data_IF_917804524195
#
_entry.id   IF_917804524195
#
_cell.length_a   1.000
_cell.length_b   1.000
_cell.length_c   1.000
_cell.angle_alpha   90.00
_cell.angle_beta   90.00
_cell.angle_gamma   90.00
#
_symmetry.space_group_name_H-M   'P 1'
#
loop_
_entity.id
_entity.type
_entity.pdbx_description
1 polymer ?
#
# COMPACT_ATOMS: atom_id res chain seq x y z
N UNK A 1 -3.61 16.78 -1.51
CA UNK A 1 -4.33 15.88 -1.16
C UNK A 1 -4.06 15.17 0.42
N UNK A 2 -5.11 15.55 1.37
CA UNK A 2 -5.08 14.43 2.30
C UNK A 2 -6.08 13.31 2.20
N UNK A 3 -5.69 11.85 1.76
CA UNK A 3 -6.55 10.74 1.66
C UNK A 3 -6.30 10.16 2.95
N UNK A 4 -7.78 9.63 3.66
CA UNK A 4 -7.54 8.96 5.14
C UNK A 4 -8.08 7.19 4.65
N UNK A 5 -6.49 6.38 4.69
CA UNK A 5 -7.11 4.99 4.30
C UNK A 5 -6.85 4.63 5.66
N UNK A 6 -8.03 3.27 5.41
CA UNK A 6 -8.39 2.30 6.54
C UNK A 6 -7.73 0.93 6.05
N UNK A 7 -6.84 0.19 6.50
CA UNK A 7 -6.56 -0.90 5.92
C UNK A 7 -6.99 -2.12 7.23
N UNK A 8 -7.62 -3.07 6.79
CA UNK A 8 -8.20 -4.27 7.36
C UNK A 8 -7.43 -5.08 6.75
N UNK A 9 -6.18 -5.58 7.79
CA UNK A 9 -5.40 -6.64 7.26
C UNK A 9 -5.87 -7.74 8.33
N UNK A 10 -6.16 -9.02 7.56
CA UNK A 10 -6.68 -10.69 8.08
C UNK A 10 -5.42 -11.42 7.59
N UNK A 11 -4.09 -11.89 7.70
CA UNK A 11 -2.78 -12.67 7.75
C UNK A 11 -3.18 -13.78 7.18
N UNK A 12 -2.82 -14.39 6.59
CA UNK A 12 -3.14 -15.99 6.43
C UNK A 12 -2.32 -16.69 7.58
N UNK A 13 -2.79 -17.19 8.24
CA UNK A 13 -2.15 -18.20 9.62
C UNK A 13 -0.75 -19.17 9.40
N UNK A 14 -0.81 -19.46 7.75
CA UNK A 14 0.08 -20.71 7.36
C UNK A 14 1.26 -19.59 6.67
N UNK A 15 1.33 -18.79 6.56
CA UNK A 15 2.27 -17.28 5.76
C UNK A 15 2.81 -16.74 7.28
N UNK A 16 2.13 -16.55 8.44
CA UNK A 16 2.14 -15.69 9.74
C UNK A 16 4.12 -16.09 9.82
N UNK A 17 4.56 -17.29 10.27
CA UNK A 17 5.58 -17.90 10.77
C UNK A 17 6.54 -17.56 9.45
N UNK A 18 6.78 -17.33 8.29
CA UNK A 18 7.64 -16.76 7.28
C UNK A 18 7.67 -15.42 7.97
N UNK A 19 6.51 -14.84 7.56
CA UNK A 19 6.41 -13.42 7.76
C UNK A 19 6.89 -12.90 9.29
N UNK A 20 6.90 -13.41 10.04
CA UNK A 20 7.59 -13.46 11.42
C UNK A 20 8.82 -13.54 11.30
N UNK A 21 9.58 -14.51 10.94
CA UNK A 21 10.97 -14.85 10.71
C UNK A 21 11.43 -13.69 10.04
N UNK A 22 11.11 -13.38 8.86
CA UNK A 22 11.68 -12.42 7.19
C UNK A 22 11.56 -10.84 7.72
N UNK A 23 10.37 -10.57 8.44
CA UNK A 23 9.98 -8.84 8.61
C UNK A 23 10.07 -8.37 10.52
N UNK A 24 10.15 -9.27 10.96
CA UNK A 24 10.29 -9.38 12.33
C UNK A 24 8.75 -9.02 13.06
N UNK A 25 8.93 -8.75 14.30
CA UNK A 25 7.53 -8.19 15.01
C UNK A 25 6.85 -6.75 14.57
N UNK A 26 7.97 -5.86 13.87
CA UNK A 26 8.04 -4.44 13.12
C UNK A 26 7.18 -4.18 11.96
N UNK A 27 6.89 -5.66 11.31
CA UNK A 27 6.54 -6.11 9.98
C UNK A 27 4.93 -4.67 9.68
N UNK A 28 4.26 -4.34 11.03
CA UNK A 28 2.79 -4.12 10.74
C UNK A 28 3.33 -2.38 11.24
N UNK A 29 4.01 -1.65 11.58
CA UNK A 29 4.71 -1.06 12.27
C UNK A 29 5.04 0.18 10.96
N UNK A 30 6.26 -0.95 10.57
CA UNK A 30 7.02 -0.25 9.09
C UNK A 30 6.77 -0.65 8.02
N UNK A 31 6.58 -1.87 7.67
CA UNK A 31 6.13 -2.38 6.50
C UNK A 31 4.78 -2.24 5.96
N UNK A 32 4.15 -2.46 6.42
CA UNK A 32 2.52 -1.95 6.52
C UNK A 32 2.48 -0.29 5.98
N UNK A 33 2.44 0.26 6.42
CA UNK A 33 2.68 1.74 5.63
C UNK A 33 3.75 2.01 4.55
N UNK A 34 4.48 1.51 4.55
CA UNK A 34 5.46 1.83 3.45
C UNK A 34 4.82 1.45 2.21
N UNK A 35 4.73 0.10 2.29
CA UNK A 35 3.86 -0.73 1.09
C UNK A 35 2.49 0.02 0.57
N UNK A 36 1.65 0.80 1.53
CA UNK A 36 -0.02 1.32 1.31
C UNK A 36 0.73 2.64 0.87
N UNK A 37 2.02 3.29 1.26
CA UNK A 37 2.32 4.68 0.80
C UNK A 37 2.97 4.28 -0.53
N UNK A 38 3.40 3.88 -1.18
CA UNK A 38 4.30 3.06 -2.33
C UNK A 38 3.02 2.80 -3.35
N UNK A 39 2.08 1.91 -3.00
CA UNK A 39 0.68 1.64 -3.80
C UNK A 39 0.11 2.90 -3.72
N UNK A 40 -0.20 3.67 -3.33
CA UNK A 40 -1.23 5.11 -3.06
C UNK A 40 -0.32 5.64 -3.99
N UNK A 41 0.92 6.11 -4.06
CA UNK A 41 1.63 6.76 -5.22
C UNK A 41 1.55 6.74 -6.35
N UNK A 42 1.62 5.23 -6.64
CA UNK A 42 1.31 4.67 -8.18
C UNK A 42 0.07 4.56 -8.56
N UNK A 43 -0.72 4.20 -7.94
CA UNK A 43 -1.96 4.53 -8.23
C UNK A 43 -2.81 6.14 -8.38
N UNK A 44 -2.06 6.72 -7.65
CA UNK A 44 -2.59 8.24 -7.99
C UNK A 44 -1.95 8.74 -8.77
N UNK A 45 -0.56 8.53 -9.48
CA UNK A 45 -0.03 8.35 -10.36
C UNK A 45 -0.55 8.03 -11.29
N UNK A 46 -1.61 6.89 -11.96
CA UNK A 46 -1.54 6.40 -12.56
C UNK A 46 -3.03 7.26 -12.87
N UNK A 47 -3.74 7.39 -11.88
CA UNK A 47 -5.24 8.41 -11.96
C UNK A 47 -4.87 9.78 -12.53
N UNK A 48 -4.02 10.18 -12.13
CA UNK A 48 -3.42 12.06 -12.47
C UNK A 48 -3.31 11.95 -14.02
N UNK A 49 -2.23 10.49 -14.42
CA UNK A 49 -1.80 10.38 -15.71
C UNK A 49 -3.04 10.34 -16.55
N UNK A 50 -3.92 9.13 -16.39
CA UNK A 50 -5.05 8.87 -17.00
C UNK A 50 -6.23 10.47 -16.63
N UNK A 51 -6.17 10.89 -16.00
CA UNK A 51 -7.17 12.51 -16.33
C UNK A 51 -5.96 13.54 -16.79
N UNK A 52 -5.37 13.72 -16.77
CA UNK A 52 -4.36 13.96 -17.80
C UNK A 52 -3.86 14.23 -19.44
N UNK A 53 -4.45 12.85 -19.43
CA UNK A 53 -4.71 12.62 -21.16
C UNK A 53 -6.04 12.68 -21.47
N UNK A 54 -6.96 12.67 -20.85
CA UNK A 54 -8.72 13.00 -21.18
C UNK A 54 -8.64 14.61 -21.63
N UNK A 55 -8.09 15.26 -20.44
CA UNK A 55 -7.78 16.73 -20.80
C UNK A 55 -7.09 17.26 -21.97
N UNK A 56 -6.46 16.28 -22.73
CA UNK A 56 -5.68 16.67 -23.91
C UNK A 56 -6.21 16.62 -25.22
N UNK A 57 -7.41 16.32 -25.50
CA UNK A 57 -8.20 16.29 -26.23
C UNK A 57 -9.29 17.55 -26.00
#
# INVERSE_FOLDING_TARGET
>A
VKIGLRVLTRPIPDQLPTVYRTLGENYNERVLPSIIHETLKAVVAQYNASQLITQRE
#
